data_IF_054913685051
#
_entry.id   IF_054913685051
#
_cell.length_a   1.000
_cell.length_b   1.000
_cell.length_c   1.000
_cell.angle_alpha   90.00
_cell.angle_beta   90.00
_cell.angle_gamma   90.00
#
_symmetry.space_group_name_H-M   'P 1'
#
loop_
_entity.id
_entity.type
_entity.pdbx_description
1 polymer ?
#
# COMPACT_ATOMS: atom_id res chain seq x y z
N UNK A 1 0.80 34.71 3.40
CA UNK A 1 1.37 34.34 4.49
C UNK A 1 2.85 33.88 3.67
N UNK A 2 3.82 34.28 4.23
CA UNK A 2 5.66 33.99 4.26
C UNK A 2 5.58 32.22 4.18
N UNK A 3 6.38 31.42 3.03
CA UNK A 3 6.02 30.15 2.86
C UNK A 3 7.38 29.42 4.26
N UNK A 4 8.06 30.55 4.38
CA UNK A 4 8.60 29.52 5.79
C UNK A 4 8.14 29.63 7.00
N UNK A 5 7.18 30.44 7.10
CA UNK A 5 6.62 30.74 8.34
C UNK A 5 5.29 29.40 8.16
N UNK A 6 5.03 29.20 7.33
CA UNK A 6 3.80 27.87 6.70
C UNK A 6 4.47 26.46 7.08
N UNK A 7 5.90 26.51 6.47
CA UNK A 7 6.71 25.72 6.61
C UNK A 7 6.89 24.98 8.09
N UNK A 8 7.31 26.08 8.97
CA UNK A 8 7.08 25.85 10.68
C UNK A 8 5.95 25.13 11.11
N UNK A 9 5.00 25.75 10.97
CA UNK A 9 3.54 25.43 11.14
C UNK A 9 3.90 23.85 10.71
N UNK A 10 3.42 23.69 9.40
CA UNK A 10 3.48 22.21 8.94
C UNK A 10 4.35 21.12 9.72
N UNK A 11 5.24 21.72 9.72
CA UNK A 11 6.50 20.65 10.94
C UNK A 11 5.79 20.26 12.02
N UNK A 12 5.05 20.67 12.56
CA UNK A 12 4.58 20.35 14.16
C UNK A 12 2.82 20.23 13.62
N UNK A 13 2.29 19.87 12.64
CA UNK A 13 1.18 19.09 12.35
C UNK A 13 1.20 17.93 12.49
N UNK A 14 0.73 17.15 13.09
CA UNK A 14 0.01 15.33 12.56
C UNK A 14 -0.12 15.09 11.20
N UNK A 15 0.32 14.25 10.54
CA UNK A 15 0.10 13.68 9.81
C UNK A 15 -1.58 13.64 8.86
N UNK A 16 -2.52 13.08 9.86
CA UNK A 16 -3.82 13.46 10.09
C UNK A 16 -4.35 15.32 9.72
N UNK A 17 -3.83 16.23 9.95
CA UNK A 17 -3.78 17.19 10.21
C UNK A 17 -3.30 17.88 8.79
N UNK A 18 -2.11 17.69 8.52
CA UNK A 18 -1.62 17.73 7.38
C UNK A 18 -2.60 17.41 5.91
N UNK A 19 -2.89 16.12 5.97
CA UNK A 19 -4.28 15.15 5.21
C UNK A 19 -5.35 16.68 4.62
N UNK A 20 -5.85 16.96 6.02
CA UNK A 20 -6.75 17.27 6.24
C UNK A 20 -6.49 19.16 5.45
N UNK A 21 -5.58 19.54 6.28
CA UNK A 21 -5.49 20.84 5.84
C UNK A 21 -4.99 21.06 3.89
N UNK A 22 -4.78 20.14 3.50
CA UNK A 22 -4.49 19.63 1.92
C UNK A 22 -5.87 19.30 1.12
N UNK A 23 -6.80 18.94 1.71
CA UNK A 23 -8.48 18.98 1.76
C UNK A 23 -9.23 20.36 2.08
N UNK A 24 -8.63 20.95 2.21
CA UNK A 24 -9.32 22.12 2.37
C UNK A 24 -9.68 23.71 1.41
N UNK A 25 -8.29 23.44 1.16
CA UNK A 25 -8.24 24.67 -0.56
C UNK A 25 -7.27 23.85 -1.47
N UNK A 26 -7.52 24.84 -2.25
CA UNK A 26 -6.86 24.04 -3.90
C UNK A 26 -5.66 24.96 -3.66
N UNK A 27 -5.05 25.57 -2.67
CA UNK A 27 -3.78 26.17 -2.80
C UNK A 27 -3.37 25.71 -1.75
N UNK A 28 -3.54 25.28 -0.56
CA UNK A 28 -2.85 24.32 0.42
C UNK A 28 -3.04 22.67 -0.16
N UNK A 29 -3.45 22.35 -1.27
CA UNK A 29 -3.48 20.95 -1.95
C UNK A 29 -1.95 20.87 -2.82
N UNK A 30 -2.20 22.27 -3.56
CA UNK A 30 -1.07 22.28 -4.35
C UNK A 30 0.64 22.41 -3.69
N UNK A 31 0.39 23.27 -3.15
CA UNK A 31 1.58 23.45 -1.80
C UNK A 31 2.21 21.77 -1.28
N UNK A 32 0.85 21.22 -0.34
CA UNK A 32 1.00 20.51 0.82
C UNK A 32 1.67 18.85 -0.64
N UNK A 33 0.96 19.05 -1.83
CA UNK A 33 1.34 17.45 -2.57
C UNK A 33 2.55 18.26 -3.25
N UNK A 34 2.95 19.35 -3.32
CA UNK A 34 4.43 19.33 -4.19
C UNK A 34 5.58 18.21 -3.44
N UNK A 35 6.11 18.22 -4.61
CA UNK A 35 7.49 17.60 -4.09
C UNK A 35 8.71 17.88 -3.21
N UNK A 36 8.84 19.13 -3.45
CA UNK A 36 9.47 20.07 -2.59
C UNK A 36 8.90 20.22 -0.93
N UNK A 37 7.82 19.86 -0.68
CA UNK A 37 7.33 19.94 0.38
C UNK A 37 7.22 18.82 1.50
N UNK A 38 7.97 17.52 1.04
CA UNK A 38 8.53 16.34 1.55
C UNK A 38 8.97 16.53 2.46
N UNK A 39 9.19 17.66 3.12
CA UNK A 39 10.13 17.94 4.37
C UNK A 39 9.39 17.83 5.42
N UNK A 40 8.21 18.40 4.78
CA UNK A 40 6.96 19.06 6.48
C UNK A 40 6.79 17.25 6.89
N UNK A 41 6.38 16.82 5.55
CA UNK A 41 5.68 15.24 5.99
C UNK A 41 6.33 14.23 6.58
N UNK A 42 7.50 14.52 6.35
CA UNK A 42 8.78 13.70 6.77
C UNK A 42 9.09 14.15 8.75
N UNK A 43 8.75 15.17 8.87
CA UNK A 43 8.48 15.46 10.27
C UNK A 43 7.27 15.21 11.03
N UNK A 44 6.50 15.61 10.51
CA UNK A 44 5.05 14.99 10.22
C UNK A 44 4.84 13.89 11.01
N UNK A 45 5.50 12.69 10.33
CA UNK A 45 5.50 11.46 10.20
C UNK A 45 6.35 11.00 11.08
N UNK A 46 7.26 11.40 11.79
CA UNK A 46 8.62 11.25 12.73
C UNK A 46 7.77 11.72 13.96
N UNK A 47 6.74 12.86 14.23
CA UNK A 47 5.93 13.42 15.57
C UNK A 47 4.85 12.51 15.51
N UNK A 48 4.77 11.43 14.51
CA UNK A 48 3.65 10.21 14.81
C UNK A 48 4.00 8.90 15.35
N UNK A 49 5.76 8.55 15.28
CA UNK A 49 6.02 7.66 15.62
C UNK A 49 5.99 6.90 14.39
N UNK A 50 5.96 7.40 13.31
CA UNK A 50 5.31 6.39 12.19
C UNK A 50 7.13 5.74 11.49
N UNK A 51 6.87 4.26 11.07
CA UNK A 51 8.01 3.60 10.67
C UNK A 51 8.72 4.32 9.52
N UNK A 52 9.90 4.34 8.69
CA UNK A 52 10.60 5.01 7.95
C UNK A 52 9.42 3.96 6.67
N UNK A 53 9.71 5.29 5.58
CA UNK A 53 8.50 4.63 4.10
C UNK A 53 8.82 4.25 3.57
N UNK A 54 8.02 2.89 2.97
CA UNK A 54 8.09 2.38 2.61
C UNK A 54 8.55 2.88 1.15
N UNK A 55 9.37 1.87 0.43
CA UNK A 55 9.78 2.29 -0.55
C UNK A 55 8.92 2.81 -2.30
N UNK A 56 7.55 2.34 -1.76
CA UNK A 56 6.10 2.53 -2.83
C UNK A 56 5.33 3.75 -2.66
N UNK A 57 5.40 4.61 -1.25
CA UNK A 57 4.99 5.85 -0.71
C UNK A 57 5.20 6.79 -0.74
N UNK A 58 4.71 7.78 -1.64
CA UNK A 58 5.47 9.17 -1.15
C UNK A 58 5.10 9.87 0.33
N UNK A 59 5.52 10.45 1.06
CA UNK A 59 4.95 10.92 2.76
C UNK A 59 3.56 11.21 2.60
N UNK A 60 2.74 12.10 1.87
CA UNK A 60 1.49 12.40 1.69
C UNK A 60 1.00 11.18 1.91
N UNK A 61 1.41 10.10 0.79
CA UNK A 61 0.22 8.65 0.62
C UNK A 61 0.66 8.29 1.80
N UNK A 62 1.54 7.86 2.18
CA UNK A 62 1.55 7.02 3.08
C UNK A 62 0.32 7.67 4.48
N UNK A 63 0.71 9.03 4.83
CA UNK A 63 0.10 9.38 5.67
C UNK A 63 -1.48 9.67 5.23
N UNK A 64 -2.20 9.41 3.89
CA UNK A 64 -3.77 8.85 3.62
C UNK A 64 -3.34 7.82 3.82
N UNK A 65 -2.97 6.81 3.34
CA UNK A 65 -2.89 5.50 3.74
C UNK A 65 -3.24 5.22 5.65
N UNK A 66 -1.97 5.49 6.36
CA UNK A 66 -2.68 5.65 7.38
C UNK A 66 -3.39 5.89 8.52
N UNK A 67 -4.06 7.12 8.19
CA UNK A 67 -4.90 8.08 8.70
C UNK A 67 -6.32 8.07 8.33
N UNK A 68 -6.50 8.23 6.57
CA UNK A 68 -7.45 8.45 5.95
C UNK A 68 -8.64 7.31 6.26
N UNK A 69 -9.81 7.67 6.67
CA UNK A 69 -10.67 6.72 6.76
C UNK A 69 -11.87 6.29 5.45
N UNK A 70 -11.05 6.28 4.43
CA UNK A 70 -12.37 5.77 3.28
C UNK A 70 -11.41 4.55 2.43
N UNK A 71 -12.67 4.46 1.76
CA UNK A 71 -12.43 2.50 1.37
C UNK A 71 -11.37 3.35 -0.38
N UNK A 72 -9.86 3.27 -0.32
CA UNK A 72 -9.35 3.25 -1.59
C UNK A 72 -9.43 2.79 -2.72
N UNK A 73 -10.54 1.94 -2.89
CA UNK A 73 -11.26 1.63 -4.58
C UNK A 73 -12.47 2.52 -4.15
N UNK A 74 -13.76 2.64 -3.69
CA UNK A 74 -14.92 2.97 -3.98
C UNK A 74 -14.94 4.24 -2.94
N UNK A 75 -14.26 4.87 -2.46
CA UNK A 75 -14.18 6.13 -1.87
C UNK A 75 -15.16 6.28 -0.88
N UNK A 76 -15.54 5.36 -0.68
CA UNK A 76 -16.28 5.01 0.32
C UNK A 76 -16.09 5.73 1.78
N UNK A 77 -17.04 6.76 2.36
CA UNK A 77 -16.25 7.05 3.62
C UNK A 77 -16.35 6.08 5.32
N UNK A 78 -15.58 6.79 6.30
CA UNK A 78 -16.36 6.04 7.85
C UNK A 78 -16.13 5.02 7.54
N UNK A 79 -14.89 4.19 7.19
CA UNK A 79 -14.80 2.88 6.84
C UNK A 79 -13.87 2.40 7.79
N UNK A 80 -14.66 1.42 8.80
CA UNK A 80 -13.44 1.06 10.20
C UNK A 80 -13.07 -0.33 9.91
N UNK A 81 -12.99 -0.54 9.32
CA UNK A 81 -12.43 -1.49 8.41
C UNK A 81 -10.45 -1.25 9.20
N UNK A 82 -9.64 -1.79 9.66
CA UNK A 82 -8.29 -1.73 9.85
C UNK A 82 -7.44 -1.48 8.04
N UNK A 83 -6.14 -1.03 8.54
CA UNK A 83 -5.37 -0.86 7.36
C UNK A 83 -4.75 -2.18 6.90
N UNK A 84 -4.52 -2.48 5.65
CA UNK A 84 -4.17 -3.80 5.17
C UNK A 84 -2.72 -3.10 4.66
N UNK A 85 -1.74 -3.09 5.58
CA UNK A 85 -0.23 -2.87 5.66
C UNK A 85 0.14 -4.11 4.15
N UNK A 86 -0.11 -4.76 4.18
CA UNK A 86 0.64 -5.65 3.13
C UNK A 86 0.73 -5.37 1.61
N UNK A 87 -0.29 -4.95 1.48
CA UNK A 87 -0.99 -4.08 0.14
C UNK A 87 -1.14 -3.17 0.20
N UNK A 88 -0.90 -2.00 1.22
CA UNK A 88 -0.68 -0.55 1.49
C UNK A 88 -2.58 -0.17 0.70
N UNK A 89 -3.60 -0.59 1.57
CA UNK A 89 -4.64 -0.27 1.48
C UNK A 89 -5.61 -0.07 2.77
N UNK A 90 -6.63 0.51 2.46
CA UNK A 90 -7.89 0.37 3.08
C UNK A 90 -9.14 0.45 2.06
N UNK A 91 -9.97 -0.75 2.77
CA UNK A 91 -11.24 -1.71 2.03
C UNK A 91 -12.47 -1.74 3.14
N UNK A 92 -13.09 -1.01 2.28
CA UNK A 92 -14.68 -1.38 3.17
C UNK A 92 -15.19 -3.19 2.85
N UNK A 93 -15.80 -3.29 3.74
CA UNK A 93 -16.01 -4.92 3.77
C UNK A 93 -16.28 -5.53 2.70
N UNK A 94 -17.46 -4.97 1.48
CA UNK A 94 -17.75 -5.31 -0.13
C UNK A 94 -16.48 -5.39 -0.69
N UNK A 95 -15.52 -3.64 -0.62
CA UNK A 95 -14.31 -3.96 -1.60
C UNK A 95 -12.84 -5.30 -1.14
N UNK A 96 -13.53 -5.42 0.19
CA UNK A 96 -12.10 -6.38 0.82
C UNK A 96 -12.52 -7.77 -0.27
N UNK A 97 -14.10 -7.80 -0.10
CA UNK A 97 -14.68 -9.58 -0.13
C UNK A 97 -14.20 -9.91 -1.55
N UNK A 98 -14.37 -8.86 -2.15
CA UNK A 98 -13.88 -8.66 -4.01
C UNK A 98 -12.90 -8.95 -4.56
N UNK A 99 -11.50 -8.07 -3.71
CA UNK A 99 -10.70 -7.67 -4.18
C UNK A 99 -9.33 -8.06 -3.49
N UNK A 100 -9.80 -9.23 -2.92
CA UNK A 100 -8.94 -10.32 -1.94
C UNK A 100 -9.29 -11.76 -2.06
N UNK A 101 -8.12 -12.64 -2.19
CA UNK A 101 -8.59 -13.75 -2.20
C UNK A 101 -7.65 -14.85 -1.29
N UNK A 102 -8.60 -15.09 -0.73
CA UNK A 102 -8.01 -16.29 0.06
C UNK A 102 -7.16 -17.27 -0.71
N UNK A 103 -5.75 -17.60 0.37
CA UNK A 103 -5.11 -18.54 -0.09
C UNK A 103 -5.55 -19.67 0.14
N UNK A 104 -6.09 -19.99 0.61
CA UNK A 104 -6.86 -21.56 0.84
C UNK A 104 -7.46 -21.76 -1.05
N UNK A 105 -8.31 -20.67 -1.01
CA UNK A 105 -9.49 -21.02 -2.46
C UNK A 105 -8.79 -21.48 -3.68
N UNK A 106 -9.45 -22.68 -4.54
CA UNK A 106 -9.36 -21.71 -5.70
C UNK A 106 -9.86 -20.79 -6.43
N UNK A 107 -9.07 -20.19 -7.35
CA UNK A 107 -9.14 -18.62 -8.03
C UNK A 107 -8.39 -18.60 -8.63
N UNK A 108 -8.84 -18.66 -10.27
CA UNK A 108 -8.45 -18.76 -11.49
C UNK A 108 -7.21 -17.70 -11.58
N UNK A 109 -7.13 -15.80 -11.00
CA UNK A 109 -5.78 -15.25 -10.31
C UNK A 109 -4.78 -15.67 -9.98
N UNK A 110 -5.19 -16.61 -8.98
CA UNK A 110 -4.39 -17.29 -8.29
C UNK A 110 -3.33 -18.30 -8.70
N UNK A 111 -4.28 -19.48 -9.70
CA UNK A 111 -3.55 -20.39 -10.88
C UNK A 111 -3.02 -20.17 -11.78
N UNK A 112 -3.37 -19.39 -12.52
CA UNK A 112 -2.85 -18.45 -13.12
C UNK A 112 -1.46 -17.72 -12.87
N UNK A 113 -1.22 -16.81 -11.77
CA UNK A 113 0.06 -16.94 -10.83
C UNK A 113 0.99 -17.65 -11.14
N UNK A 114 0.38 -18.65 -9.90
CA UNK A 114 1.54 -19.88 -9.91
C UNK A 114 1.56 -21.11 -10.85
N UNK A 115 1.30 -21.32 -11.81
CA UNK A 115 1.58 -21.56 -13.04
C UNK A 115 2.37 -21.12 -13.48
N UNK A 116 2.19 -19.76 -13.88
CA UNK A 116 3.28 -18.61 -14.56
C UNK A 116 4.61 -18.30 -13.86
N UNK A 117 4.54 -18.15 -12.77
CA UNK A 117 5.50 -17.73 -11.88
C UNK A 117 6.30 -18.98 -10.83
N UNK A 118 5.23 -19.94 -10.77
CA UNK A 118 6.03 -21.49 -10.13
C UNK A 118 6.73 -21.20 -8.85
N UNK A 119 7.52 -21.37 -8.54
CA UNK A 119 7.99 -21.83 -7.07
C UNK A 119 8.22 -20.00 -6.44
N UNK A 120 8.89 -18.91 -7.50
CA UNK A 120 8.64 -17.67 -6.69
C UNK A 120 7.62 -16.98 -6.23
N UNK A 121 6.20 -17.49 -6.76
CA UNK A 121 4.75 -16.92 -6.28
C UNK A 121 5.25 -16.35 -4.68
N UNK A 122 5.61 -17.15 -3.94
CA UNK A 122 5.66 -16.24 -2.17
C UNK A 122 6.75 -15.55 -1.99
N UNK A 123 7.40 -15.17 -2.87
CA UNK A 123 8.34 -14.17 -3.36
C UNK A 123 7.94 -13.06 -3.66
N UNK A 124 6.84 -13.04 -4.52
CA UNK A 124 6.81 -11.96 -5.92
C UNK A 124 4.94 -11.20 -5.34
N UNK A 125 4.35 -12.42 -4.49
CA UNK A 125 3.15 -11.95 -3.83
C UNK A 125 3.09 -11.21 -2.53
N UNK A 126 2.24 -10.19 -2.49
CA UNK A 126 2.40 -9.58 -0.99
C UNK A 126 0.96 -10.59 -0.76
N UNK A 127 1.03 -11.57 0.74
CA UNK A 127 0.08 -11.63 1.88
C UNK A 127 -0.24 -11.36 3.27
N UNK A 128 -1.02 -10.68 3.24
CA UNK A 128 -1.79 -10.42 4.03
C UNK A 128 -2.31 -11.24 5.14
N UNK A 129 -1.71 -11.12 6.40
CA UNK A 129 -1.31 -12.47 7.53
C UNK A 129 -3.21 -12.47 8.08
N UNK A 130 -3.62 -14.05 8.35
CA UNK A 130 -5.06 -13.79 9.26
C UNK A 130 -4.54 -14.15 10.76
N UNK A 131 -5.33 -13.23 11.64
CA UNK A 131 -4.63 -14.17 12.87
C UNK A 131 -6.40 -14.88 13.52
N UNK A 132 -5.57 -16.22 13.49
CA UNK A 132 -7.05 -17.17 13.79
C UNK A 132 -7.48 -16.86 15.39
N UNK A 133 -8.37 -17.18 15.88
CA UNK A 133 -9.01 -17.14 17.30
C UNK A 133 -8.24 -18.57 17.66
N UNK A 134 -7.18 -19.31 17.63
CA UNK A 134 -6.79 -20.19 18.50
C UNK A 134 -5.54 -19.95 18.85
N UNK A 135 -4.76 -18.76 18.73
CA UNK A 135 -3.30 -18.39 19.32
C UNK A 135 -2.21 -19.01 17.99
N UNK A 136 -2.71 -20.11 17.15
CA UNK A 136 -1.82 -20.50 16.37
C UNK A 136 -1.71 -19.86 15.47
N UNK A 137 -1.15 -19.21 14.58
CA UNK A 137 -0.49 -18.03 13.73
C UNK A 137 -0.48 -19.78 12.45
N UNK A 138 -1.36 -20.63 11.91
CA UNK A 138 -1.42 -20.82 10.75
C UNK A 138 -1.65 -19.60 9.67
N UNK A 139 -0.47 -19.32 8.53
CA UNK A 139 -0.72 -18.50 7.82
C UNK A 139 -1.59 -19.07 6.26
N UNK A 140 -3.05 -18.94 7.17
CA UNK A 140 -3.90 -18.71 5.97
C UNK A 140 -4.32 -17.28 5.20
N UNK A 141 -3.05 -16.85 4.76
CA UNK A 141 -3.60 -15.20 4.15
C UNK A 141 -4.35 -14.74 3.40
N UNK A 142 -4.36 -13.52 2.98
CA UNK A 142 -5.00 -13.19 1.58
C UNK A 142 -3.77 -12.74 0.67
N UNK A 143 -4.31 -12.79 -0.50
CA UNK A 143 -3.70 -12.13 -1.69
C UNK A 143 -4.57 -11.00 -2.13
N UNK A 144 -4.22 -9.74 -2.81
CA UNK A 144 -4.60 -8.84 -3.14
C UNK A 144 -5.04 -9.54 -4.69
N UNK A 145 -6.47 -9.19 -5.13
CA UNK A 145 -6.41 -9.70 -6.72
C UNK A 145 -6.07 -8.41 -7.59
N UNK A 146 -6.23 -7.43 -7.81
CA UNK A 146 -5.41 -6.42 -8.39
C UNK A 146 -3.97 -6.52 -8.64
N UNK A 147 -3.41 -7.46 -7.67
CA UNK A 147 -1.87 -7.50 -7.95
C UNK A 147 -1.51 -8.56 -8.56
N UNK A 148 -2.36 -10.16 -8.28
CA UNK A 148 -2.52 -10.62 -9.26
C UNK A 148 -3.13 -11.00 -11.05
N UNK A 149 -3.80 -9.69 -11.18
CA UNK A 149 -4.12 -9.35 -11.87
C UNK A 149 -2.80 -8.51 -12.85
N UNK A 150 -2.48 -7.71 -12.35
CA UNK A 150 -0.76 -6.86 -12.77
C UNK A 150 0.09 -8.26 -13.18
N UNK A 151 0.38 -9.00 -11.97
CA UNK A 151 1.50 -10.17 -12.89
C UNK A 151 0.95 -10.87 -13.88
N UNK A 152 -0.44 -11.13 -14.01
CA UNK A 152 -0.69 -12.12 -15.26
C UNK A 152 -0.45 -11.14 -16.35
N UNK A 153 -1.02 -10.29 -16.29
CA UNK A 153 -0.63 -9.06 -17.80
C UNK A 153 0.91 -8.87 -17.87
N UNK A 154 1.51 -8.46 -17.18
CA UNK A 154 2.85 -8.46 -16.88
C UNK A 154 3.85 -9.82 -17.59
N UNK A 155 3.24 -10.83 -17.19
CA UNK A 155 3.41 -12.32 -18.23
C UNK A 155 3.00 -12.05 -19.48
N UNK A 156 2.16 -11.67 -19.95
CA UNK A 156 1.74 -11.82 -20.68
C UNK A 156 2.36 -11.17 -21.99
N UNK A 157 2.89 -9.59 -21.62
CA UNK A 157 3.71 -9.02 -22.53
C UNK A 157 5.19 -9.30 -22.37
N UNK A 158 5.69 -10.26 -21.05
CA UNK A 158 7.22 -10.40 -21.00
C UNK A 158 7.74 -11.73 -20.80
N UNK A 159 6.85 -12.60 -20.62
CA UNK A 159 7.35 -14.43 -21.06
C UNK A 159 7.80 -14.76 -22.13
N UNK A 160 8.14 -13.94 -23.25
CA UNK A 160 8.85 -13.54 -24.78
C UNK A 160 10.43 -13.92 -24.17
N UNK A 161 10.23 -13.11 -23.30
CA UNK A 161 11.76 -11.90 -23.16
C UNK A 161 12.16 -12.23 -21.60
N UNK A 162 13.01 -13.28 -21.48
CA UNK A 162 13.24 -13.85 -20.14
C UNK A 162 14.45 -12.82 -19.19
N UNK A 163 14.82 -11.40 -19.96
CA UNK A 163 15.56 -10.85 -19.20
C UNK A 163 14.43 -10.04 -18.49
N UNK A 164 13.65 -9.31 -19.30
CA UNK A 164 12.42 -8.30 -18.64
C UNK A 164 11.75 -8.89 -18.13
N UNK A 165 11.39 -10.27 -17.97
CA UNK A 165 10.87 -11.08 -16.83
C UNK A 165 11.20 -11.19 -15.61
N UNK A 166 12.86 -11.78 -15.86
CA UNK A 166 13.19 -12.10 -14.84
C UNK A 166 13.66 -10.41 -13.87
N UNK A 167 13.83 -9.16 -14.77
CA UNK A 167 13.71 -8.30 -14.01
C UNK A 167 12.65 -7.60 -13.49
N UNK A 168 11.00 -7.77 -14.12
CA UNK A 168 10.33 -7.63 -13.47
C UNK A 168 9.76 -8.02 -12.35
N UNK A 169 10.20 -9.22 -12.12
CA UNK A 169 10.05 -10.81 -11.14
C UNK A 169 11.41 -10.39 -9.69
N UNK A 170 12.66 -10.09 -10.32
CA UNK A 170 13.23 -9.09 -8.99
C UNK A 170 12.76 -8.09 -8.51
N UNK A 171 12.11 -6.95 -9.14
CA UNK A 171 11.93 -5.94 -8.75
C UNK A 171 10.41 -6.09 -8.16
N UNK A 172 9.27 -7.17 -8.52
CA UNK A 172 8.69 -7.64 -7.40
C UNK A 172 8.77 -8.25 -5.85
N UNK A 173 10.40 -8.73 -5.77
CA UNK A 173 10.83 -9.52 -4.80
C UNK A 173 11.21 -8.43 -3.63
N UNK A 174 12.14 -7.51 -4.37
CA UNK A 174 12.50 -6.40 -3.35
C UNK A 174 11.07 -5.68 -3.34
N UNK A 175 9.99 -5.61 -3.42
CA UNK A 175 8.34 -4.98 -3.04
C UNK A 175 8.03 -5.81 -1.92
N UNK A 176 8.00 -7.23 -2.38
CA UNK A 176 7.21 -8.11 -0.91
C UNK A 176 8.15 -7.65 -0.04
N UNK A 177 9.92 -8.07 0.08
CA UNK A 177 10.66 -8.25 1.20
C UNK A 177 10.68 -6.91 2.04
N UNK A 178 10.03 -5.67 0.94
CA UNK A 178 10.59 -4.32 2.26
C UNK A 178 9.03 -3.98 2.93
N UNK A 179 8.22 -4.96 2.48
CA UNK A 179 6.71 -4.91 3.35
C UNK A 179 6.94 -5.88 4.74
N UNK A 180 7.19 -6.98 4.55
CA UNK A 180 7.75 -7.49 5.48
C UNK A 180 8.30 -7.23 6.70
N UNK A 181 9.71 -6.52 6.25
CA UNK A 181 10.22 -5.86 7.23
C UNK A 181 9.82 -4.44 7.92
N UNK A 182 8.47 -4.31 7.38
CA UNK A 182 7.79 -3.10 8.62
C UNK A 182 7.35 -3.71 9.65
N UNK A 183 7.90 -4.29 10.50
CA UNK A 183 7.54 -4.45 12.25
C UNK A 183 6.98 -3.13 12.94
#
# INVERSE_FOLDING_TARGET
>A
MPLDILAEIFSHLFPQDLINLARTTKAFRTLLMHRGSAHFWRASRRLAGLPDLPQRLSEPAYASFVYSNHCHNCFKQNVKSSVIWQIAVRYCRACKDTLTVKATKSDPDLESVFANVGSLSRSVLNVAPVKLSSGVLKVIGFYHRPQLIEIRTQWEKLHTNDEEWRAYVKQQQNKAEAIQNVR
#
